data_IF_306276459666
#
_entry.id   IF_306276459666
#
_cell.length_a   1.000
_cell.length_b   1.000
_cell.length_c   1.000
_cell.angle_alpha   90.00
_cell.angle_beta   90.00
_cell.angle_gamma   90.00
#
_symmetry.space_group_name_H-M   'P 1'
#
loop_
_entity.id
_entity.type
_entity.pdbx_description
1 polymer ?
#
# COMPACT_ATOMS: atom_id res chain seq x y z
N UNK A 1 12.95 -20.20 0.64
CA UNK A 1 12.47 -19.22 1.12
C UNK A 1 11.72 -18.64 -0.30
N UNK A 2 10.19 -18.68 -0.09
CA UNK A 2 9.59 -17.87 -1.43
C UNK A 2 10.06 -15.77 -1.44
N UNK A 3 10.30 -15.60 -2.40
CA UNK A 3 11.38 -14.09 -2.74
C UNK A 3 10.17 -12.80 -2.39
N UNK A 4 8.80 -13.15 -2.44
CA UNK A 4 8.23 -12.62 -1.70
C UNK A 4 8.27 -12.30 -0.69
N UNK A 5 8.49 -13.21 0.60
CA UNK A 5 8.61 -13.61 1.92
C UNK A 5 9.03 -12.84 2.24
N UNK A 6 10.66 -12.54 1.77
CA UNK A 6 12.13 -12.62 2.41
C UNK A 6 11.79 -11.09 1.88
N UNK A 7 11.05 -10.50 0.38
CA UNK A 7 11.17 -8.92 0.17
C UNK A 7 10.07 -8.83 1.52
N UNK A 8 8.81 -9.42 1.86
CA UNK A 8 7.89 -8.48 3.00
C UNK A 8 9.14 -8.05 3.95
N UNK A 9 9.71 -9.22 4.72
CA UNK A 9 10.81 -8.73 6.15
C UNK A 9 11.47 -7.37 5.64
N UNK A 10 12.08 -7.39 4.37
CA UNK A 10 12.79 -6.31 4.07
C UNK A 10 12.33 -4.91 4.18
N UNK A 11 11.02 -5.02 3.46
CA UNK A 11 9.91 -3.98 3.64
C UNK A 11 9.96 -3.57 5.43
N UNK A 12 9.54 -4.76 6.33
CA UNK A 12 9.28 -4.15 7.75
C UNK A 12 10.37 -3.43 8.15
N UNK A 13 11.52 -3.97 7.59
CA UNK A 13 12.60 -3.33 9.18
C UNK A 13 12.70 -2.14 8.47
N UNK A 14 12.21 -1.29 7.13
CA UNK A 14 12.33 -0.23 6.37
C UNK A 14 11.43 0.91 6.91
N UNK A 15 10.47 0.03 7.41
CA UNK A 15 9.16 0.52 7.61
C UNK A 15 9.15 1.66 8.64
N UNK A 16 10.36 1.91 10.09
CA UNK A 16 10.36 2.91 11.02
C UNK A 16 11.10 4.07 9.91
N UNK A 17 12.04 3.56 9.54
CA UNK A 17 13.38 4.57 8.75
C UNK A 17 12.00 5.41 7.96
N UNK A 18 11.24 4.82 6.82
CA UNK A 18 10.11 5.55 6.29
C UNK A 18 9.22 6.31 7.18
N UNK A 19 8.77 6.03 7.97
CA UNK A 19 7.94 6.23 9.17
C UNK A 19 8.37 8.18 9.17
N UNK A 20 9.86 8.17 9.77
CA UNK A 20 10.51 9.53 10.24
C UNK A 20 10.39 10.20 9.01
N UNK A 21 11.62 9.44 8.05
CA UNK A 21 11.42 10.38 6.58
C UNK A 21 10.70 11.26 5.90
N UNK A 22 9.42 10.50 6.46
CA UNK A 22 7.64 11.05 5.54
C UNK A 22 7.08 11.46 6.68
N UNK A 23 7.24 11.80 7.89
CA UNK A 23 6.65 12.23 8.91
C UNK A 23 5.45 12.11 9.12
N UNK A 24 5.19 10.53 9.35
CA UNK A 24 4.24 9.22 8.82
C UNK A 24 3.42 9.45 10.18
N UNK A 25 4.31 9.28 11.75
CA UNK A 25 3.60 9.42 12.77
C UNK A 25 2.34 10.31 12.94
N UNK A 26 2.75 11.16 12.94
CA UNK A 26 1.02 12.29 12.72
C UNK A 26 -0.14 12.13 12.02
N UNK A 27 -0.26 10.63 11.41
CA UNK A 27 -1.28 10.41 10.35
C UNK A 27 -1.30 8.72 11.04
N UNK A 28 -0.34 7.74 10.95
CA UNK A 28 -0.41 6.97 11.46
C UNK A 28 0.49 6.19 12.30
N UNK A 29 0.42 4.65 12.61
CA UNK A 29 1.32 4.08 13.53
C UNK A 29 1.94 2.99 12.45
N UNK A 30 3.39 2.79 13.16
CA UNK A 30 4.07 1.63 12.80
C UNK A 30 3.42 0.39 12.11
N UNK A 31 2.24 -0.03 13.27
CA UNK A 31 1.26 -1.05 13.44
C UNK A 31 0.64 -1.03 12.27
N UNK A 32 -0.28 0.10 11.92
CA UNK A 32 -1.12 0.16 11.22
C UNK A 32 -0.23 0.26 10.04
N UNK A 33 0.50 0.96 9.61
CA UNK A 33 1.24 0.82 8.47
C UNK A 33 1.87 -0.52 8.35
N UNK A 34 2.20 -1.10 9.26
CA UNK A 34 2.60 -3.03 8.61
C UNK A 34 1.12 -3.00 8.19
N UNK A 35 0.32 -3.39 9.02
CA UNK A 35 -0.85 -3.78 8.39
C UNK A 35 -1.42 -3.37 6.79
N UNK A 36 -0.86 -2.45 6.41
CA UNK A 36 -1.53 -1.55 5.43
C UNK A 36 -0.55 -2.08 4.44
N UNK A 37 0.69 -2.67 4.40
CA UNK A 37 1.50 -3.06 3.89
C UNK A 37 1.13 -4.57 3.43
N UNK A 38 0.92 -4.92 4.55
CA UNK A 38 0.37 -6.35 4.39
C UNK A 38 -1.05 -6.17 3.21
N UNK A 39 -1.67 -5.91 3.85
CA UNK A 39 -2.89 -5.76 2.61
C UNK A 39 -2.55 -5.65 0.99
N UNK A 40 -1.26 -5.26 0.83
CA UNK A 40 -1.10 -4.96 -0.58
C UNK A 40 -0.39 -6.21 -1.17
N UNK A 41 0.31 -6.88 -0.16
CA UNK A 41 0.71 -8.48 -0.46
C UNK A 41 -0.38 -9.31 -0.68
N UNK A 42 -1.91 -9.28 -0.10
CA UNK A 42 -2.59 -10.18 -0.30
C UNK A 42 -3.44 -9.54 -1.29
N UNK A 43 -3.33 -8.69 -1.97
CA UNK A 43 -4.03 -8.02 -2.95
C UNK A 43 -3.86 -9.16 -4.38
N UNK A 44 -2.34 -9.11 -3.76
CA UNK A 44 -1.48 -9.94 -5.38
C UNK A 44 -1.84 -11.58 -5.05
N UNK A 45 -2.10 -12.24 -3.80
CA UNK A 45 -2.22 -13.59 -3.59
C UNK A 45 -2.65 -14.71 -4.18
N UNK A 46 -3.45 -14.01 -5.39
CA UNK A 46 -4.19 -15.31 -6.24
C UNK A 46 -3.19 -15.51 -7.29
N UNK A 47 -2.25 -14.72 -7.65
CA UNK A 47 -0.77 -14.88 -8.48
C UNK A 47 -0.17 -15.98 -8.19
N UNK A 48 0.11 -17.28 -8.96
CA UNK A 48 1.12 -18.35 -8.51
C UNK A 48 2.03 -18.81 -9.31
N UNK A 49 2.09 -17.98 -10.75
CA UNK A 49 3.34 -17.79 -11.66
C UNK A 49 4.53 -17.57 -10.95
N UNK A 50 5.52 -18.30 -10.99
CA UNK A 50 6.67 -17.61 -10.11
C UNK A 50 7.36 -16.65 -10.75
N UNK A 51 7.34 -16.52 -11.99
CA UNK A 51 8.10 -15.70 -12.75
C UNK A 51 7.10 -14.12 -13.02
N UNK A 52 6.12 -14.00 -12.87
CA UNK A 52 5.07 -12.93 -12.36
C UNK A 52 5.41 -12.68 -10.69
N UNK A 53 5.91 -13.34 -9.73
CA UNK A 53 5.97 -13.10 -8.70
C UNK A 53 7.19 -12.88 -8.34
N UNK A 54 8.05 -12.86 -9.45
CA UNK A 54 9.70 -11.74 -9.10
C UNK A 54 9.56 -10.74 -10.32
N UNK A 55 8.70 -10.61 -11.03
CA UNK A 55 8.53 -9.07 -11.72
C UNK A 55 8.12 -8.40 -10.53
N UNK A 56 6.98 -9.09 -10.28
CA UNK A 56 6.22 -8.12 -8.78
C UNK A 56 7.53 -8.02 -7.68
N UNK A 57 7.76 -8.43 -7.37
CA UNK A 57 9.00 -8.68 -6.54
C UNK A 57 10.04 -7.22 -6.72
N UNK A 58 10.17 -7.46 -8.02
CA UNK A 58 11.89 -6.69 -8.36
C UNK A 58 10.93 -4.57 -8.50
N UNK A 59 9.62 -5.00 -9.46
CA UNK A 59 8.86 -3.34 -8.86
C UNK A 59 8.43 -2.79 -7.72
N UNK A 60 8.16 -3.82 -6.76
CA UNK A 60 8.51 -3.14 -5.42
C UNK A 60 9.68 -3.20 -4.88
N UNK A 61 10.59 -3.89 -4.94
CA UNK A 61 12.18 -3.37 -4.72
C UNK A 61 12.40 -1.71 -5.45
N UNK A 62 12.24 -1.43 -6.52
CA UNK A 62 12.74 -0.46 -6.92
C UNK A 62 11.65 0.71 -6.23
N UNK A 63 10.28 0.49 -6.26
CA UNK A 63 9.52 1.46 -5.53
C UNK A 63 10.03 1.66 -4.10
N UNK A 64 10.59 0.28 -3.43
CA UNK A 64 10.85 1.06 -1.91
C UNK A 64 12.48 1.97 -2.22
N UNK A 65 13.33 1.44 -3.45
CA UNK A 65 14.35 2.01 -3.57
C UNK A 65 14.31 3.73 -3.67
N UNK A 66 13.11 3.63 -4.59
CA UNK A 66 12.65 5.06 -4.50
C UNK A 66 12.44 6.21 -3.62
N UNK A 67 11.36 5.62 -2.64
CA UNK A 67 10.51 5.86 -0.87
C UNK A 67 12.03 5.73 -0.23
N UNK A 68 13.27 5.20 -0.14
CA UNK A 68 14.40 5.66 0.91
C UNK A 68 15.16 6.55 0.08
N UNK A 69 14.98 6.84 -1.30
CA UNK A 69 16.06 7.96 -1.80
C UNK A 69 15.05 9.23 -1.80
N UNK A 70 13.85 9.40 -1.41
CA UNK A 70 13.23 10.55 -1.31
C UNK A 70 12.74 10.79 -2.25
N UNK A 71 12.78 9.87 -3.43
CA UNK A 71 12.24 10.28 -4.69
C UNK A 71 10.86 10.79 -5.11
N UNK A 72 10.11 10.07 -4.08
CA UNK A 72 8.60 10.20 -3.90
C UNK A 72 7.92 11.48 -2.86
N UNK A 73 7.58 11.83 -3.04
CA UNK A 73 6.47 13.17 -2.14
C UNK A 73 5.82 12.53 -1.16
N UNK A 74 5.91 12.92 0.04
CA UNK A 74 5.10 12.93 1.14
C UNK A 74 3.68 12.00 1.20
N UNK A 75 2.79 13.06 0.17
CA UNK A 75 1.70 13.23 -0.53
C UNK A 75 1.49 12.00 -1.43
N UNK A 76 2.52 11.38 -2.01
CA UNK A 76 2.31 10.00 -2.96
C UNK A 76 2.42 8.91 -2.09
N UNK A 77 3.46 8.73 -0.61
CA UNK A 77 3.12 7.93 0.49
C UNK A 77 2.11 7.94 1.21
N UNK A 78 1.64 9.22 1.58
CA UNK A 78 0.34 9.15 2.23
C UNK A 78 -0.68 8.33 1.90
N UNK A 79 -1.19 9.21 0.29
CA UNK A 79 -2.34 8.82 -0.53
C UNK A 79 -2.29 7.02 -0.52
N UNK A 80 -1.02 6.57 -1.06
CA UNK A 80 -0.69 5.37 -1.11
C UNK A 80 -1.12 4.04 -0.42
N UNK A 81 0.11 4.30 0.95
CA UNK A 81 0.18 3.74 2.07
C UNK A 81 -0.45 3.97 3.00
N UNK A 82 -1.02 5.22 3.81
CA UNK A 82 -1.64 5.16 4.50
C UNK A 82 -2.90 5.56 5.08
N UNK A 83 -3.67 6.49 4.38
CA UNK A 83 -5.10 6.33 4.04
C UNK A 83 -5.66 5.39 3.48
N UNK A 84 -5.24 3.95 2.96
CA UNK A 84 -5.68 3.28 1.59
C UNK A 84 -7.71 3.57 1.29
N UNK A 85 -7.82 4.46 1.05
CA UNK A 85 -9.19 5.09 1.05
C UNK A 85 -8.84 6.74 0.50
N UNK A 86 -9.91 7.27 -0.28
CA UNK A 86 -9.31 8.57 -0.68
C UNK A 86 -10.33 9.25 0.43
N UNK A 87 -9.89 10.04 1.11
CA UNK A 87 -10.19 11.13 1.92
C UNK A 87 -11.39 12.12 1.32
N UNK A 88 -11.55 11.99 0.16
CA UNK A 88 -12.67 12.62 -0.64
C UNK A 88 -13.64 11.86 -1.39
N UNK A 89 -13.47 10.67 -0.94
CA UNK A 89 -14.62 9.40 -1.33
C UNK A 89 -15.56 10.07 -0.35
N UNK A 90 -16.46 10.42 -0.53
CA UNK A 90 -18.12 10.41 -0.04
C UNK A 90 -18.32 9.11 0.40
N UNK A 91 -18.84 8.82 1.61
CA UNK A 91 -19.46 7.72 2.13
C UNK A 91 -20.03 6.98 1.26
N UNK A 92 -19.31 5.64 0.83
CA UNK A 92 -19.33 4.62 -0.20
C UNK A 92 -21.07 4.69 -0.17
N UNK A 93 -21.46 4.76 -1.73
CA UNK A 93 -22.89 5.13 -1.98
C UNK A 93 -23.42 3.94 -1.66
N UNK A 94 -24.98 4.11 -0.96
CA UNK A 94 -25.39 3.01 -0.48
C UNK A 94 -24.96 1.68 -1.45
N UNK A 95 -24.35 0.63 -0.60
CA UNK A 95 -24.41 -0.47 -1.63
C UNK A 95 -25.06 -0.95 -2.41
N UNK A 96 -25.78 -1.04 -3.71
CA UNK A 96 -26.62 -2.07 -3.74
C UNK A 96 -27.59 -1.58 -4.83
N UNK A 97 -29.15 -2.08 -4.93
CA UNK A 97 -30.35 -1.29 -5.99
C UNK A 97 -30.41 0.35 -5.42
N UNK A 98 -30.55 0.49 -4.75
CA UNK A 98 -30.96 1.89 -4.14
C UNK A 98 -30.00 3.10 -4.49
N UNK A 99 -28.11 2.73 -4.27
CA UNK A 99 -27.46 3.28 -4.89
C UNK A 99 -27.76 3.42 -6.44
N UNK A 100 -27.50 2.76 -7.03
CA UNK A 100 -27.90 2.61 -8.36
C UNK A 100 -28.97 3.50 -9.11
N UNK A 101 -30.32 2.89 -8.27
CA UNK A 101 -31.77 4.29 -8.51
C UNK A 101 -31.29 5.33 -8.26
N UNK A 102 -30.66 5.82 -7.33
CA UNK A 102 -30.20 7.65 -7.03
C UNK A 102 -29.29 7.90 -7.77
N UNK A 103 -28.40 7.24 -8.77
CA UNK A 103 -27.40 7.42 -9.65
C UNK A 103 -27.82 7.80 -10.92
N UNK A 104 -29.11 7.47 -11.67
CA UNK A 104 -29.58 6.74 -12.86
C UNK A 104 -30.21 7.81 -13.17
N UNK A 105 -31.10 9.54 -12.24
CA UNK A 105 -31.64 10.10 -12.54
C UNK A 105 -30.99 11.60 -12.45
#
# INVERSE_FOLDING_TARGET
MSASKGFYRTVCRYLPTLMEMYKLDELTTIRTLQHNIKQKFYENKTVKDPNRINVMVHKADEELRLLLRMHKQRHHVITKYVVMHDPFATKAPPSGFLAQFYASN
#
